data_IF_450513854893
#
_entry.id   IF_450513854893
#
_cell.length_a   1.000
_cell.length_b   1.000
_cell.length_c   1.000
_cell.angle_alpha   90.00
_cell.angle_beta   90.00
_cell.angle_gamma   90.00
#
_symmetry.space_group_name_H-M   'P 1'
#
loop_
_entity.id
_entity.type
_entity.pdbx_description
1 polymer ?
#
# COMPACT_ATOMS: atom_id res chain seq x y z
N UNK A 1 -15.02 14.70 33.36
CA UNK A 1 -15.27 13.21 32.34
C UNK A 1 -14.87 13.71 30.71
N UNK A 2 -13.81 12.74 30.51
CA UNK A 2 -13.60 13.51 29.01
C UNK A 2 -13.71 12.00 28.43
N UNK A 3 -14.92 12.20 27.24
CA UNK A 3 -15.40 11.04 26.70
C UNK A 3 -14.78 11.61 25.20
N UNK A 4 -13.73 10.45 24.33
CA UNK A 4 -13.22 11.03 23.29
C UNK A 4 -13.84 9.84 22.00
N UNK A 5 -14.39 10.19 21.22
CA UNK A 5 -14.93 9.05 19.75
C UNK A 5 -13.53 9.35 18.82
N UNK A 6 -13.55 8.37 18.41
CA UNK A 6 -12.62 8.06 17.40
C UNK A 6 -13.17 6.85 16.84
N UNK A 7 -13.16 6.46 15.33
CA UNK A 7 -12.51 7.46 14.00
C UNK A 7 -13.13 7.90 12.77
N UNK A 8 -13.63 8.87 11.93
CA UNK A 8 -14.33 9.49 11.31
C UNK A 8 -12.62 9.59 10.19
N UNK A 9 -12.06 8.84 9.92
CA UNK A 9 -10.75 9.05 9.30
C UNK A 9 -10.46 7.31 8.43
N UNK A 10 -10.12 7.53 7.07
CA UNK A 10 -9.52 6.48 6.52
C UNK A 10 -8.50 6.07 6.78
N UNK A 11 -7.83 4.75 7.65
CA UNK A 11 -6.38 4.46 7.42
C UNK A 11 -5.84 4.34 6.31
N UNK A 12 -4.44 5.22 6.77
CA UNK A 12 -3.63 4.39 6.02
C UNK A 12 -2.45 3.43 6.50
N UNK A 13 -2.14 2.65 6.01
CA UNK A 13 -0.88 1.49 6.13
C UNK A 13 -0.77 0.43 5.37
N UNK A 14 0.64 -0.34 5.75
CA UNK A 14 0.57 -1.38 5.14
C UNK A 14 0.35 -2.47 6.22
N UNK A 15 -0.51 -3.18 5.51
CA UNK A 15 -1.14 -4.78 6.44
C UNK A 15 -0.89 -6.16 5.92
N UNK A 16 -0.86 -7.00 6.71
CA UNK A 16 -0.38 -8.40 6.76
C UNK A 16 -1.83 -9.03 5.55
N UNK A 17 -1.30 -9.83 4.28
CA UNK A 17 -2.82 -10.27 3.72
C UNK A 17 -3.49 -10.76 4.48
N UNK A 18 -2.99 -11.86 5.31
CA UNK A 18 -3.81 -12.61 6.47
C UNK A 18 -5.07 -12.48 6.88
N UNK A 19 -4.92 -11.10 6.70
CA UNK A 19 -6.63 -9.88 7.60
C UNK A 19 -7.15 -9.93 6.62
N UNK A 20 -7.23 -10.28 5.44
CA UNK A 20 -8.36 -10.18 4.34
C UNK A 20 -9.41 -12.04 5.03
N UNK A 21 -10.38 -11.20 4.70
CA UNK A 21 -11.40 -12.08 5.21
C UNK A 21 -12.51 -12.55 3.71
N UNK A 22 -11.79 -12.39 2.58
CA UNK A 22 -12.32 -12.65 1.08
C UNK A 22 -11.54 -12.47 -0.29
N UNK A 23 -11.03 -13.28 -0.97
CA UNK A 23 -10.72 -12.59 -2.45
C UNK A 23 -11.23 -11.62 -2.02
N UNK A 24 -10.46 -10.44 -3.21
CA UNK A 24 -10.61 -9.18 -3.30
C UNK A 24 -11.09 -9.29 -4.83
N UNK A 25 -11.67 -8.17 -5.21
CA UNK A 25 -12.62 -8.37 -6.08
C UNK A 25 -12.14 -6.71 -6.72
N UNK A 26 -12.05 -6.18 -8.19
CA UNK A 26 -11.44 -5.80 -9.16
C UNK A 26 -12.82 -4.67 -9.72
N UNK A 27 -12.54 -3.20 -9.77
CA UNK A 27 -13.21 -2.69 -10.46
C UNK A 27 -11.89 -1.57 -11.49
N UNK A 28 -12.24 -1.73 -12.59
CA UNK A 28 -11.29 -1.19 -13.72
C UNK A 28 -11.55 0.07 -14.27
N UNK A 29 -11.30 1.11 -14.13
CA UNK A 29 -10.96 2.40 -14.76
C UNK A 29 -9.80 1.92 -16.30
N UNK A 30 -10.53 2.02 -17.38
CA UNK A 30 -9.84 2.45 -18.85
C UNK A 30 -9.51 3.66 -18.72
N UNK A 31 -8.32 4.18 -18.48
CA UNK A 31 -7.77 5.31 -18.97
C UNK A 31 -8.02 5.85 -20.67
N UNK A 32 -8.04 5.32 -21.38
CA UNK A 32 -8.23 5.26 -22.88
C UNK A 32 -9.73 5.81 -23.25
N UNK A 33 -10.73 4.72 -22.63
CA UNK A 33 -12.25 5.16 -22.69
C UNK A 33 -13.06 6.06 -21.27
N UNK A 34 -12.64 6.39 -20.48
CA UNK A 34 -13.07 7.17 -19.05
C UNK A 34 -12.84 8.58 -19.82
N UNK A 35 -13.69 9.30 -19.70
CA UNK A 35 -14.07 10.85 -19.66
C UNK A 35 -13.79 11.43 -18.08
N UNK A 36 -13.32 12.92 -17.99
CA UNK A 36 -13.30 13.45 -17.07
C UNK A 36 -14.83 13.34 -15.75
N UNK A 37 -15.91 13.30 -16.45
CA UNK A 37 -16.98 13.54 -15.37
C UNK A 37 -17.44 11.98 -15.06
N UNK A 38 -16.40 10.81 -15.34
CA UNK A 38 -16.68 9.99 -14.54
C UNK A 38 -16.37 9.41 -13.65
N UNK A 39 -15.04 10.38 -13.47
CA UNK A 39 -14.44 10.78 -11.94
C UNK A 39 -15.12 11.11 -10.85
N UNK A 40 -15.88 12.00 -11.47
CA UNK A 40 -16.95 12.84 -10.83
C UNK A 40 -17.07 12.18 -9.38
N UNK A 41 -17.72 10.49 -9.98
CA UNK A 41 -18.74 9.88 -8.80
C UNK A 41 -18.32 8.57 -9.45
N UNK A 42 -17.85 7.79 -8.50
CA UNK A 42 -17.42 7.00 -8.90
C UNK A 42 -18.10 5.66 -7.77
N UNK A 43 -19.26 4.80 -8.68
CA UNK A 43 -19.85 3.86 -8.04
C UNK A 43 -19.21 2.58 -8.50
N UNK A 44 -19.24 1.72 -7.07
CA UNK A 44 -18.42 0.41 -7.10
C UNK A 44 -19.72 -1.01 -6.38
N UNK A 45 -20.34 -1.23 -6.94
CA UNK A 45 -21.22 -2.44 -6.62
C UNK A 45 -20.38 -3.14 -5.83
N UNK A 46 -20.31 -3.79 -4.52
CA UNK A 46 -19.88 -5.10 -4.21
C UNK A 46 -20.59 -5.73 -3.80
N UNK A 47 -19.67 -7.11 -3.99
CA UNK A 47 -19.98 -8.44 -3.73
C UNK A 47 -19.00 -9.43 -3.52
N UNK A 48 -18.34 -10.01 -1.88
CA UNK A 48 -17.45 -11.20 -1.83
C UNK A 48 -18.29 -12.20 -1.44
N UNK A 49 -17.29 -13.32 -1.25
CA UNK A 49 -17.75 -14.88 -0.45
C UNK A 49 -16.75 -14.69 0.65
N UNK A 50 -17.10 -14.50 2.10
CA UNK A 50 -16.12 -14.74 3.07
C UNK A 50 -15.63 -16.28 3.35
N UNK A 51 -14.42 -15.94 3.19
CA UNK A 51 -13.40 -17.07 3.60
C UNK A 51 -13.44 -17.73 4.38
N UNK A 52 -13.80 -17.18 5.99
CA UNK A 52 -13.92 -17.74 6.85
C UNK A 52 -14.90 -17.22 7.53
N UNK A 53 -15.51 -17.56 8.85
CA UNK A 53 -16.62 -17.32 9.77
C UNK A 53 -15.48 -15.79 10.61
N UNK A 54 -16.22 -14.72 10.85
CA UNK A 54 -15.44 -13.55 11.62
C UNK A 54 -16.20 -12.36 11.72
N UNK A 55 -15.51 -11.65 12.46
CA UNK A 55 -15.80 -10.02 12.04
C UNK A 55 -15.35 -9.11 11.34
N UNK A 56 -16.02 -8.78 10.46
CA UNK A 56 -15.81 -7.98 9.28
C UNK A 56 -15.97 -6.26 9.32
N UNK A 57 -14.50 -5.91 9.80
CA UNK A 57 -14.44 -4.60 10.35
C UNK A 57 -14.54 -3.05 9.20
N UNK A 58 -14.49 -3.36 7.77
CA UNK A 58 -13.94 -2.55 6.95
C UNK A 58 -13.84 -2.97 5.86
N UNK A 59 -13.74 -2.40 4.61
CA UNK A 59 -13.33 -2.45 3.16
C UNK A 59 -11.71 -2.08 3.29
N UNK A 60 -10.72 -3.03 2.43
CA UNK A 60 -9.13 -2.26 2.41
C UNK A 60 -9.44 -2.18 0.56
N UNK A 61 -8.89 -1.27 0.28
CA UNK A 61 -8.90 -1.11 -1.07
C UNK A 61 -7.08 -0.50 -1.18
N UNK A 62 -7.00 -0.75 -2.42
CA UNK A 62 -5.77 -1.16 -3.12
C UNK A 62 -5.67 -0.39 -4.41
N UNK A 63 -4.32 0.20 -5.31
CA UNK A 63 -4.83 -0.07 -6.80
C UNK A 63 -3.37 -0.86 -7.90
N UNK A 64 -3.85 -0.99 -8.66
CA UNK A 64 -2.72 -1.67 -9.54
C UNK A 64 -2.99 -0.79 -11.17
N UNK A 65 -1.94 -0.80 -11.38
CA UNK A 65 -1.70 0.33 -12.47
C UNK A 65 -1.22 -0.78 -13.59
N UNK A 66 -1.82 -0.74 -14.89
CA UNK A 66 -1.23 -1.60 -16.24
C UNK A 66 -0.93 -0.10 -17.06
N UNK A 67 0.94 -0.13 -17.37
CA UNK A 67 1.28 0.48 -18.69
C UNK A 67 1.39 -0.62 -19.50
N UNK A 68 0.53 -0.28 -20.65
CA UNK A 68 0.03 -1.36 -21.49
C UNK A 68 0.69 -0.61 -22.77
N UNK A 69 2.50 -0.88 -23.07
CA UNK A 69 3.32 -0.51 -23.45
C UNK A 69 3.10 -1.97 -24.85
N UNK A 70 3.61 -0.91 -25.64
CA UNK A 70 3.70 -2.10 -27.03
C UNK A 70 4.61 -3.09 -27.34
N UNK A 71 5.67 -2.93 -26.37
CA UNK A 71 6.47 -3.74 -26.43
C UNK A 71 6.68 -4.41 -25.61
N UNK A 72 6.28 -3.79 -24.61
CA UNK A 72 6.43 -4.67 -22.87
C UNK A 72 5.17 -3.90 -22.32
N UNK A 73 4.56 -4.94 -21.58
CA UNK A 73 3.54 -4.53 -20.21
C UNK A 73 4.53 -4.10 -18.98
N UNK A 74 4.10 -3.38 -18.04
CA UNK A 74 4.51 -3.02 -17.00
C UNK A 74 3.23 -2.88 -16.25
N UNK A 75 3.47 -3.80 -14.95
CA UNK A 75 2.25 -3.54 -13.42
C UNK A 75 3.28 -2.49 -12.48
N UNK A 76 2.28 -2.11 -12.21
CA UNK A 76 2.46 -1.32 -10.65
C UNK A 76 1.55 -1.64 -9.90
N UNK A 77 1.32 -2.25 -8.66
CA UNK A 77 0.48 -3.11 -7.77
C UNK A 77 1.21 -2.29 -6.41
N UNK A 78 -0.04 -1.32 -5.64
CA UNK A 78 0.00 -1.61 -3.91
C UNK A 78 -0.86 -2.37 -3.05
N UNK A 79 -0.98 -3.76 -3.80
CA UNK A 79 -1.60 -4.97 -3.17
C UNK A 79 -0.69 -5.37 -1.77
N UNK A 80 -1.87 -5.58 -0.50
CA UNK A 80 -0.64 -6.21 0.49
C UNK A 80 -0.26 -7.42 0.11
N UNK A 81 0.72 -7.50 1.12
CA UNK A 81 1.64 -8.75 0.51
C UNK A 81 2.77 -8.64 -0.64
N UNK A 82 2.76 -7.30 -1.63
CA UNK A 82 3.75 -6.99 -2.31
C UNK A 82 4.80 -5.52 -1.84
N UNK A 83 5.88 -5.72 -2.32
CA UNK A 83 6.60 -4.56 -1.71
C UNK A 83 5.95 -3.55 -1.15
N UNK A 84 6.44 -3.10 -0.18
CA UNK A 84 5.69 -1.90 -0.13
C UNK A 84 5.91 -0.46 -0.54
N UNK A 85 5.35 0.09 -0.86
CA UNK A 85 4.76 1.34 -1.51
C UNK A 85 4.74 2.62 -0.54
N UNK A 86 4.80 3.65 -1.14
CA UNK A 86 4.89 5.18 -0.47
C UNK A 86 2.99 5.31 -0.54
N UNK A 87 2.27 4.76 -1.61
CA UNK A 87 0.89 5.13 -1.50
C UNK A 87 0.21 3.91 -0.35
N UNK A 88 0.97 2.97 0.46
CA UNK A 88 0.50 2.14 1.51
C UNK A 88 -0.81 1.39 0.84
N UNK A 89 -1.94 1.16 1.89
CA UNK A 89 -3.47 0.61 1.14
C UNK A 89 -4.38 1.45 2.28
N UNK A 90 -4.91 1.72 1.84
CA UNK A 90 -6.50 2.49 2.51
C UNK A 90 -7.43 1.47 2.83
N UNK A 91 -7.78 1.71 4.67
CA UNK A 91 -9.00 0.73 5.58
C UNK A 91 -9.91 2.32 5.92
N UNK A 92 -11.20 1.75 5.00
CA UNK A 92 -12.60 2.08 5.23
C UNK A 92 -12.90 1.80 6.65
N UNK A 93 -13.02 1.93 7.72
CA UNK A 93 -13.68 0.99 9.07
C UNK A 93 -15.22 1.15 8.92
N UNK A 94 -16.19 0.54 9.34
CA UNK A 94 -17.23 0.62 9.59
C UNK A 94 -17.48 1.09 10.50
N UNK A 95 -18.95 1.37 10.94
CA UNK A 95 -19.44 2.29 12.34
C UNK A 95 -19.48 0.95 12.97
N UNK A 96 -19.91 -0.05 12.87
CA UNK A 96 -19.74 -1.08 13.39
C UNK A 96 -19.63 -2.47 12.39
N UNK A 97 -18.61 -3.67 13.66
CA UNK A 97 -18.12 -4.63 12.27
C UNK A 97 -19.57 -5.76 12.01
N UNK A 98 -19.25 -6.34 10.93
CA UNK A 98 -20.62 -7.15 10.57
C UNK A 98 -20.20 -8.44 10.94
N UNK A 99 -21.20 -9.53 11.46
CA UNK A 99 -20.60 -11.21 11.61
C UNK A 99 -20.81 -11.90 10.10
N UNK A 100 -20.07 -12.60 9.78
CA UNK A 100 -20.01 -13.24 8.64
C UNK A 100 -19.73 -14.54 8.89
N UNK A 101 -20.11 -16.35 8.42
CA UNK A 101 -19.88 -17.33 7.98
C UNK A 101 -19.14 -17.69 7.45
N UNK A 102 -18.11 -18.48 6.87
CA UNK A 102 -17.41 -19.28 5.53
C UNK A 102 -18.63 -19.42 5.04
N UNK A 103 -18.49 -19.37 3.96
CA UNK A 103 -19.19 -18.78 2.45
C UNK A 103 -20.35 -18.46 2.38
N UNK A 104 -20.69 -17.05 2.87
CA UNK A 104 -21.53 -16.28 3.60
C UNK A 104 -20.99 -15.39 2.51
N UNK A 105 -22.40 -14.70 1.95
CA UNK A 105 -22.34 -13.76 0.39
C UNK A 105 -22.59 -12.26 1.59
N UNK A 106 -21.59 -11.83 1.09
CA UNK A 106 -21.61 -10.14 1.30
C UNK A 106 -21.49 -9.32 0.34
N UNK A 107 -22.32 -8.20 0.37
CA UNK A 107 -22.76 -7.26 -0.94
C UNK A 107 -22.75 -6.14 -0.19
N UNK A 108 -22.58 -5.00 -1.17
CA UNK A 108 -22.42 -3.37 -0.33
C UNK A 108 -22.23 -2.31 -1.42
N UNK A 109 -21.60 -1.54 -1.59
CA UNK A 109 -21.04 -0.35 -2.39
C UNK A 109 -20.17 0.66 -1.45
N UNK A 110 -19.37 0.41 -2.54
CA UNK A 110 -18.28 2.12 -2.53
C UNK A 110 -18.88 2.85 -3.49
N UNK A 111 -19.21 4.18 -2.94
CA UNK A 111 -19.65 5.26 -3.27
C UNK A 111 -18.47 6.45 -3.09
N UNK A 112 -17.64 6.90 -4.28
CA UNK A 112 -17.37 7.59 -3.66
C UNK A 112 -17.28 8.68 -4.99
N UNK A 113 -17.17 10.62 -4.35
CA UNK A 113 -18.00 11.62 -4.93
C UNK A 113 -17.16 12.66 -4.76
N UNK A 114 -16.54 13.07 -5.57
CA UNK A 114 -15.32 13.85 -5.40
C UNK A 114 -15.64 15.35 -5.27
N UNK A 115 -15.05 16.46 -4.74
CA UNK A 115 -15.20 17.54 -4.18
C UNK A 115 -14.03 18.54 -4.19
N UNK A 116 -14.16 19.90 -4.07
CA UNK A 116 -13.15 21.33 -4.59
C UNK A 116 -11.94 20.92 -3.65
N UNK A 117 -11.73 20.12 -2.92
CA UNK A 117 -10.51 20.09 -2.28
C UNK A 117 -9.29 19.07 -2.64
N UNK A 118 -9.98 18.88 -3.73
CA UNK A 118 -9.19 17.58 -4.98
C UNK A 118 -8.74 16.42 -4.32
N UNK A 119 -10.60 15.70 -3.65
CA UNK A 119 -10.24 14.25 -2.95
C UNK A 119 -11.84 14.25 -3.47
N UNK A 120 -12.05 12.79 -2.64
CA UNK A 120 -13.23 12.09 -2.75
C UNK A 120 -13.65 12.08 -1.46
N UNK A 121 -15.05 12.28 -1.02
CA UNK A 121 -16.12 11.60 0.02
C UNK A 121 -16.25 10.40 -0.55
N UNK A 122 -15.72 9.44 0.60
CA UNK A 122 -16.15 7.95 0.52
C UNK A 122 -17.61 7.60 1.27
N UNK A 123 -18.12 6.77 0.99
CA UNK A 123 -19.60 5.97 1.21
C UNK A 123 -19.02 4.68 1.21
N UNK A 124 -19.46 3.69 1.85
CA UNK A 124 -19.38 2.18 2.04
C UNK A 124 -20.02 2.14 2.87
N UNK A 125 -20.88 0.82 2.52
CA UNK A 125 -22.13 0.67 2.87
C UNK A 125 -21.72 -1.17 2.50
N UNK A 126 -21.77 -2.78 3.85
CA UNK A 126 -21.28 -3.68 3.59
C UNK A 126 -22.48 -4.38 4.50
N UNK A 127 -22.89 -5.70 3.70
CA UNK A 127 -24.10 -6.00 3.90
C UNK A 127 -24.33 -7.86 4.14
N UNK A 128 -24.17 -8.62 5.43
CA UNK A 128 -24.07 -10.29 4.95
C UNK A 128 -25.82 -10.42 4.88
N UNK A 129 -25.39 -11.14 4.06
CA UNK A 129 -26.68 -12.00 3.30
C UNK A 129 -27.20 -13.06 4.34
N UNK A 130 -28.56 -13.18 4.18
CA UNK A 130 -29.04 -14.31 4.54
C UNK A 130 -28.17 -15.82 4.35
N UNK A 131 -28.42 -16.85 5.21
CA UNK A 131 -27.06 -17.96 5.43
C UNK A 131 -27.87 -19.14 6.28
N UNK A 132 -27.59 -20.15 5.61
CA UNK A 132 -27.67 -21.62 6.05
C UNK A 132 -28.99 -21.97 5.30
N UNK A 133 -29.73 -22.91 5.67
CA UNK A 133 -31.12 -23.65 5.04
C UNK A 133 -32.00 -22.97 5.29
N UNK A 134 -32.84 -22.84 4.25
CA UNK A 134 -34.22 -22.36 4.55
C UNK A 134 -33.72 -20.75 4.57
N UNK A 135 -32.79 -20.03 4.79
CA UNK A 135 -32.68 -18.65 3.85
C UNK A 135 -33.42 -18.42 2.82
N UNK A 136 -34.25 -17.19 2.74
CA UNK A 136 -34.80 -16.87 1.44
C UNK A 136 -33.85 -16.06 1.09
N UNK A 137 -33.23 -16.10 -0.54
CA UNK A 137 -32.13 -15.75 -1.39
C UNK A 137 -32.43 -14.48 -1.35
N UNK A 138 -31.60 -13.55 -0.67
CA UNK A 138 -31.51 -11.94 -0.95
C UNK A 138 -31.61 -11.50 0.61
N UNK A 139 -32.36 -12.00 1.13
CA UNK A 139 -32.74 -11.45 2.61
C UNK A 139 -31.09 -10.46 3.28
N UNK A 140 -31.34 -9.76 4.58
CA UNK A 140 -29.83 -8.81 4.60
C UNK A 140 -30.40 -9.38 6.37
N UNK A 141 -29.24 -9.68 6.83
CA UNK A 141 -29.16 -10.04 8.25
C UNK A 141 -28.57 -9.31 9.44
N UNK A 142 -27.34 -8.32 8.49
CA UNK A 142 -26.60 -7.28 9.13
C UNK A 142 -26.13 -6.34 7.85
N UNK A 143 -26.43 -4.68 8.25
CA UNK A 143 -25.86 -3.70 7.33
C UNK A 143 -25.02 -2.75 8.40
N UNK A 144 -24.18 -2.37 7.89
CA UNK A 144 -23.11 -1.04 8.49
C UNK A 144 -22.52 -0.52 7.25
N UNK A 145 -22.59 0.50 7.59
CA UNK A 145 -21.82 1.76 6.78
C UNK A 145 -20.87 2.75 7.02
N UNK A 146 -19.66 3.36 6.46
CA UNK A 146 -19.41 4.23 7.21
C UNK A 146 -19.51 5.71 6.19
N UNK A 147 -19.00 6.77 6.60
CA UNK A 147 -18.42 8.17 5.48
C UNK A 147 -17.55 8.85 6.06
N UNK A 148 -16.42 8.67 4.90
CA UNK A 148 -15.42 9.17 4.91
C UNK A 148 -14.41 10.14 4.63
N UNK A 149 -13.12 11.29 3.93
CA UNK A 149 -13.10 12.02 3.53
C UNK A 149 -12.23 11.39 3.41
N UNK A 150 -11.27 11.69 2.10
CA UNK A 150 -9.76 10.91 1.71
C UNK A 150 -8.55 12.25 2.25
N UNK A 151 -9.44 13.11 2.08
CA UNK A 151 -8.89 14.49 2.39
C UNK A 151 -7.69 14.71 3.38
N UNK A 152 -8.17 13.62 4.61
CA UNK A 152 -8.10 14.21 5.96
C UNK A 152 -7.59 12.43 6.65
N UNK A 153 -6.84 11.80 5.88
CA UNK A 153 -6.52 10.22 6.55
C UNK A 153 -5.75 10.53 7.50
N UNK A 154 -5.81 9.18 8.58
CA UNK A 154 -4.74 9.05 9.36
C UNK A 154 -3.92 7.88 9.06
N UNK A 155 -2.85 7.98 8.93
CA UNK A 155 -1.56 7.60 8.61
C UNK A 155 -1.00 6.78 9.77
N UNK A 156 -1.52 5.63 9.90
CA UNK A 156 -0.61 4.86 11.05
C UNK A 156 0.72 4.03 10.21
N UNK A 157 1.65 4.77 11.00
CA UNK A 157 2.56 4.29 10.69
C UNK A 157 3.26 3.58 11.77
N UNK A 158 2.87 2.25 11.86
CA UNK A 158 3.79 0.91 12.90
C UNK A 158 5.17 1.28 12.02
N UNK A 159 5.73 0.79 13.33
CA UNK A 159 7.27 0.92 13.60
C UNK A 159 7.60 -0.18 12.23
N UNK A 160 9.15 -0.03 11.77
CA UNK A 160 8.94 -0.75 10.84
C UNK A 160 9.26 -2.29 10.65
N UNK A 161 8.27 -2.77 9.54
CA UNK A 161 8.09 -3.83 9.32
C UNK A 161 9.04 -4.85 8.89
N UNK A 162 9.86 -5.91 9.45
CA UNK A 162 11.06 -6.55 8.46
C UNK A 162 10.51 -7.52 7.91
N UNK A 163 10.22 -7.40 7.03
CA UNK A 163 9.76 -8.19 5.61
C UNK A 163 10.94 -7.68 4.29
N UNK A 164 12.02 -7.91 5.05
CA UNK A 164 13.17 -8.94 3.84
C UNK A 164 12.93 -10.06 3.69
N UNK A 165 12.32 -10.52 2.54
CA UNK A 165 12.03 -11.42 1.73
C UNK A 165 13.55 -11.52 1.25
N UNK A 166 14.65 -12.59 1.74
CA UNK A 166 15.68 -13.24 0.97
C UNK A 166 15.58 -13.47 -0.22
N UNK A 167 15.53 -12.28 -0.91
CA UNK A 167 16.05 -13.43 -3.19
C UNK A 167 16.92 -14.52 -2.60
N UNK A 168 16.32 -16.22 -2.32
CA UNK A 168 17.41 -16.05 -3.09
C UNK A 168 18.72 -16.23 -4.33
N UNK A 169 19.68 -15.30 -4.15
CA UNK A 169 20.82 -14.81 -4.82
C UNK A 169 21.84 -16.40 -5.60
N UNK A 170 21.42 -16.83 -6.13
CA UNK A 170 22.07 -17.68 -6.71
C UNK A 170 23.49 -16.95 -6.93
N UNK A 171 24.49 -17.51 -6.67
CA UNK A 171 26.28 -17.02 -6.74
C UNK A 171 26.43 -16.98 -8.25
N UNK A 172 26.18 -15.69 -9.28
CA UNK A 172 27.04 -15.75 -10.46
C UNK A 172 28.16 -14.78 -10.10
N UNK A 173 29.73 -15.58 -10.45
CA UNK A 173 30.84 -15.35 -10.11
C UNK A 173 31.11 -14.12 -10.37
N UNK A 174 31.88 -13.53 -9.74
CA UNK A 174 32.33 -11.74 -9.90
C UNK A 174 33.28 -12.03 -11.34
N UNK A 175 33.01 -11.25 -12.43
CA UNK A 175 34.20 -10.98 -13.46
C UNK A 175 34.61 -8.96 -13.31
N UNK A 176 35.95 -9.09 -12.76
CA UNK A 176 36.34 -7.81 -12.51
C UNK A 176 36.25 -6.93 -14.03
N UNK A 177 36.06 -5.72 -13.78
CA UNK A 177 36.43 -4.97 -14.74
C UNK A 177 37.77 -4.55 -14.43
N UNK A 178 38.78 -4.83 -15.53
CA UNK A 178 39.89 -4.15 -15.66
C UNK A 178 39.72 -2.12 -16.36
N UNK A 179 40.65 -1.45 -15.54
CA UNK A 179 40.78 -0.14 -15.90
C UNK A 179 41.71 0.10 -16.88
N UNK A 180 40.96 1.14 -17.95
CA UNK A 180 41.53 1.53 -18.97
C UNK A 180 41.67 2.95 -18.71
N UNK A 181 43.22 3.68 -18.25
CA UNK A 181 43.51 5.45 -18.26
C UNK A 181 43.78 5.76 -19.41
N UNK A 182 43.07 7.07 -19.73
CA UNK A 182 43.28 7.80 -20.82
C UNK A 182 43.21 9.50 -19.92
N UNK A 183 43.80 10.55 -19.78
CA UNK A 183 44.82 10.95 -20.23
C UNK A 183 45.81 11.82 -19.61
N UNK A 184 46.84 12.11 -20.35
CA UNK A 184 47.46 13.56 -20.10
C UNK A 184 47.43 14.27 -18.68
N UNK A 185 49.16 14.65 -17.68
CA UNK A 185 49.30 15.75 -18.16
C UNK A 185 51.08 16.25 -18.50
N UNK A 186 52.01 17.24 -18.94
CA UNK A 186 52.66 17.19 -19.18
C UNK A 186 53.80 17.85 -17.76
N UNK A 187 54.98 17.18 -18.20
CA UNK A 187 56.68 18.03 -17.65
C UNK A 187 56.91 18.24 -16.48
N UNK A 188 57.75 17.49 -16.07
CA UNK A 188 58.92 18.30 -15.02
C UNK A 188 59.15 18.14 -13.09
N UNK A 189 59.68 17.21 -13.03
CA UNK A 189 61.09 17.30 -11.83
C UNK A 189 60.81 17.77 -10.10
N UNK A 190 61.33 17.14 -9.11
CA UNK A 190 61.03 16.31 -8.32
C UNK A 190 61.02 17.39 -7.01
N UNK A 191 60.61 16.98 -5.95
CA UNK A 191 60.43 17.26 -4.50
C UNK A 191 60.81 16.16 -3.90
N UNK A 192 62.42 16.72 -2.90
CA UNK A 192 62.88 16.09 -1.82
C UNK A 192 62.77 17.39 -1.19
N UNK A 193 62.38 16.87 0.12
CA UNK A 193 62.04 17.78 1.34
C UNK A 193 61.42 17.20 2.34
N UNK A 194 61.88 16.34 3.37
CA UNK A 194 61.02 15.37 4.83
C UNK A 194 60.79 16.84 5.61
N UNK A 195 60.00 16.63 6.36
CA UNK A 195 59.32 17.48 7.46
C UNK A 195 59.65 16.36 8.80
N UNK A 196 60.40 16.84 9.73
CA UNK A 196 60.70 16.20 11.07
C UNK A 196 59.98 15.91 11.89
N UNK A 197 60.18 15.18 12.88
CA UNK A 197 59.00 14.39 14.14
C UNK A 197 59.85 14.99 15.27
N UNK A 198 59.39 15.93 16.27
CA UNK A 198 59.68 16.12 17.41
C UNK A 198 59.05 14.91 18.39
N UNK A 199 59.89 14.80 19.14
CA UNK A 199 60.30 14.36 20.40
C UNK A 199 61.23 14.69 21.10
N UNK A 200 61.70 15.59 22.36
CA UNK A 200 61.87 15.27 23.32
C UNK A 200 63.56 14.81 23.98
N UNK A 201 64.19 15.88 24.66
CA UNK A 201 65.12 14.54 26.12
C UNK A 201 66.62 15.81 26.05
N UNK A 202 67.20 16.11 26.58
CA UNK A 202 68.28 17.07 27.06
C UNK A 202 68.90 15.72 27.63
N UNK A 203 70.37 16.06 27.68
CA UNK A 203 71.21 16.60 28.98
C UNK A 203 72.56 16.31 28.40
N UNK A 204 73.81 17.09 28.53
CA UNK A 204 75.03 17.38 29.05
C UNK A 204 75.89 16.46 28.71
N UNK A 205 76.97 17.07 28.58
CA UNK A 205 78.66 17.09 28.78
C UNK A 205 79.52 16.22 27.48
#
# INVERSE_FOLDING_TARGET
MKCLLLSYQPVVDAFDPRLLVSPPMSHVIDFNEAKEEDLYEIDIPLKFLASVGTRVHGLACWFDVLFNGSTVQRWLTTAPGAPTTHWYQIRCVLSQPIYVMAGQEITGRLHMVAHNAQSYTIYVTLSAKMWGPGAEQGGIIQSSSCKLDLKEPYYRMSQPQPYTTAQDQQPHQLLQPQDIPIHTDDLEEPKLLQQPLENSGAQLQ
#
